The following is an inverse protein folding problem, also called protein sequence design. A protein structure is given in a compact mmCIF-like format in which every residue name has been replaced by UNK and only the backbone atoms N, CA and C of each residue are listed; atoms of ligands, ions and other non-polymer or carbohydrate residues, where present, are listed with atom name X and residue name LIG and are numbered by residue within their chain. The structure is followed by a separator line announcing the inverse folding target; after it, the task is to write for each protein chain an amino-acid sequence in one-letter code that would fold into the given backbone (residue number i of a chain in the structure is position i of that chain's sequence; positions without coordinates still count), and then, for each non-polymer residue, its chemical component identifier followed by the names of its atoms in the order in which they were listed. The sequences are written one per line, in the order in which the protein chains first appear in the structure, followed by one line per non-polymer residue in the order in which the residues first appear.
data_IF_709279420201
#
_entry.id   IF_709279420201
#
_cell.length_a   1.000
_cell.length_b   1.000
_cell.length_c   1.000
_cell.angle_alpha   90.00
_cell.angle_beta   90.00
_cell.angle_gamma   90.00
#
_symmetry.space_group_name_H-M   'P 1'
#
loop_
_entity.id
_entity.type
_entity.pdbx_description
1 polymer ?
#
# COMPACT_ATOMS: atom_id res chain seq x y z
N UNK A 1 47.78 29.84 -68.58
CA UNK A 1 47.08 30.70 -68.31
C UNK A 1 46.11 30.66 -67.98
N UNK A 2 45.70 30.88 -66.72
CA UNK A 2 44.18 30.57 -66.63
C UNK A 2 43.49 31.31 -65.42
N UNK A 3 43.20 32.66 -64.96
CA UNK A 3 42.75 33.31 -63.96
C UNK A 3 41.72 32.67 -62.97
N UNK A 4 42.04 32.61 -61.53
CA UNK A 4 41.00 31.86 -60.59
C UNK A 4 40.59 33.45 -60.38
N UNK A 5 39.31 33.76 -60.78
CA UNK A 5 38.11 35.00 -59.41
C UNK A 5 37.81 34.03 -58.69
N UNK A 6 38.24 34.97 -57.26
CA UNK A 6 37.82 35.18 -56.14
C UNK A 6 36.62 35.43 -56.13
N UNK A 7 35.42 34.56 -55.54
CA UNK A 7 34.16 35.24 -55.30
C UNK A 7 34.22 35.31 -53.77
N UNK A 8 33.88 36.65 -53.22
CA UNK A 8 33.82 36.90 -51.90
C UNK A 8 32.18 36.64 -51.59
N UNK A 9 32.21 35.86 -50.11
CA UNK A 9 30.58 35.56 -49.40
C UNK A 9 30.79 37.13 -48.45
N UNK A 10 29.89 37.44 -48.50
CA UNK A 10 29.00 38.48 -47.15
C UNK A 10 28.28 37.83 -46.50
N UNK A 11 28.15 37.61 -45.31
CA UNK A 11 27.08 36.88 -44.92
C UNK A 11 27.14 36.19 -43.46
N UNK A 12 28.21 36.33 -42.49
CA UNK A 12 28.16 35.92 -41.17
C UNK A 12 27.99 36.69 -39.47
N UNK A 13 27.64 37.78 -39.90
CA UNK A 13 27.75 38.43 -38.76
C UNK A 13 25.76 38.53 -38.20
N UNK A 14 24.87 38.13 -39.21
CA UNK A 14 23.77 38.17 -38.75
C UNK A 14 23.25 37.23 -37.83
N UNK A 15 24.02 36.32 -37.48
CA UNK A 15 23.39 34.53 -37.00
C UNK A 15 23.54 35.06 -35.39
N UNK A 16 24.59 35.40 -35.01
CA UNK A 16 25.24 35.44 -33.76
C UNK A 16 24.10 36.31 -33.03
N UNK A 17 23.44 37.22 -33.24
CA UNK A 17 22.82 38.14 -32.31
C UNK A 17 21.26 37.95 -31.91
N UNK A 18 20.87 36.58 -32.73
CA UNK A 18 19.53 36.35 -33.10
C UNK A 18 19.77 34.80 -31.41
N UNK A 19 21.28 34.42 -31.37
CA UNK A 19 21.18 33.36 -30.67
C UNK A 19 21.22 33.78 -29.17
N UNK A 20 21.70 34.92 -28.92
CA UNK A 20 22.02 35.53 -27.72
C UNK A 20 20.82 35.63 -27.03
N UNK A 21 20.02 36.76 -27.82
CA UNK A 21 18.51 37.08 -27.26
C UNK A 21 17.80 35.56 -26.53
N UNK A 22 17.66 34.60 -26.90
CA UNK A 22 17.04 33.41 -26.74
C UNK A 22 17.53 32.41 -25.55
N UNK A 23 18.70 32.91 -24.42
CA UNK A 23 19.33 32.61 -23.42
C UNK A 23 19.05 33.60 -22.51
N UNK A 24 18.21 34.95 -22.40
CA UNK A 24 18.15 35.91 -21.48
C UNK A 24 16.48 35.87 -21.09
N UNK A 25 15.74 34.92 -21.03
CA UNK A 25 14.48 35.09 -20.82
C UNK A 25 14.42 34.06 -19.57
N UNK A 26 14.17 34.97 -18.67
CA UNK A 26 13.98 34.18 -17.31
C UNK A 26 13.28 33.21 -17.35
N UNK A 27 13.78 32.50 -16.61
CA UNK A 27 12.72 30.78 -16.32
C UNK A 27 11.48 31.28 -16.21
N UNK A 28 10.09 31.60 -16.60
CA UNK A 28 9.40 31.60 -15.87
C UNK A 28 8.89 30.98 -14.71
N UNK A 29 8.53 31.24 -13.71
CA UNK A 29 8.14 30.95 -12.52
C UNK A 29 6.99 29.63 -12.80
N UNK A 30 7.63 28.70 -12.10
CA UNK A 30 6.94 27.24 -12.77
C UNK A 30 5.36 27.54 -11.43
N UNK A 31 4.52 27.98 -12.08
CA UNK A 31 3.48 27.55 -12.07
C UNK A 31 2.76 26.68 -10.86
N UNK A 32 3.06 26.69 -9.92
CA UNK A 32 2.57 25.53 -9.10
C UNK A 32 0.95 25.51 -9.25
N UNK A 33 0.39 24.76 -10.15
CA UNK A 33 -1.08 24.06 -10.15
C UNK A 33 -1.18 23.34 -9.42
N UNK A 34 -1.47 23.92 -8.03
CA UNK A 34 -1.97 23.22 -6.86
C UNK A 34 -3.32 23.21 -7.41
N UNK A 35 -3.71 21.73 -7.25
CA UNK A 35 -4.88 21.11 -7.14
C UNK A 35 -5.94 21.61 -6.06
N UNK A 36 -7.14 21.55 -6.32
CA UNK A 36 -8.10 22.09 -5.55
C UNK A 36 -8.80 21.34 -4.60
N UNK A 37 -8.53 21.43 -3.24
CA UNK A 37 -8.38 20.39 -1.84
C UNK A 37 -9.72 19.59 -2.07
N UNK A 38 -9.63 18.32 -1.84
CA UNK A 38 -10.87 17.08 -1.94
C UNK A 38 -11.58 17.74 -1.20
N UNK A 39 -12.57 17.75 -1.54
CA UNK A 39 -14.18 17.67 -0.93
C UNK A 39 -15.13 16.83 -0.24
N UNK A 40 -15.48 17.04 1.02
CA UNK A 40 -15.81 15.61 1.62
C UNK A 40 -17.13 15.85 2.06
N UNK A 41 -18.40 14.75 2.01
CA UNK A 41 -19.92 14.98 2.29
C UNK A 41 -19.84 13.22 2.50
N UNK A 42 -20.99 13.28 3.52
CA UNK A 42 -21.61 12.09 3.87
C UNK A 42 -23.15 12.11 3.27
N UNK A 43 -23.71 11.06 2.64
CA UNK A 43 -25.04 10.62 1.99
C UNK A 43 -25.97 10.26 3.12
N UNK A 44 -26.83 10.53 3.50
CA UNK A 44 -28.61 10.17 4.22
C UNK A 44 -28.18 8.67 4.85
N UNK A 45 -27.59 7.30 3.91
CA UNK A 45 -27.31 6.84 3.73
C UNK A 45 -26.16 5.83 4.55
N UNK A 46 -25.67 7.18 5.01
CA UNK A 46 -24.18 7.17 5.66
C UNK A 46 -23.21 6.79 4.78
N UNK A 47 -23.21 6.43 3.50
CA UNK A 47 -21.63 6.58 2.42
C UNK A 47 -20.92 7.70 2.47
N UNK A 48 -19.73 7.48 3.15
CA UNK A 48 -19.07 8.77 3.12
C UNK A 48 -18.08 8.78 1.54
N UNK A 49 -17.78 10.60 1.02
CA UNK A 49 -17.54 10.82 -0.27
C UNK A 49 -16.70 11.65 0.05
N UNK A 50 -15.75 11.56 -0.75
CA UNK A 50 -14.35 12.17 -1.07
C UNK A 50 -13.62 12.35 -2.56
N UNK A 51 -14.08 13.92 -3.00
CA UNK A 51 -13.90 14.19 -4.64
C UNK A 51 -12.62 15.03 -4.58
N UNK A 52 -11.79 14.40 -5.36
CA UNK A 52 -10.30 14.83 -5.47
C UNK A 52 -10.69 15.45 -7.04
N UNK A 53 -10.59 16.54 -7.61
CA UNK A 53 -10.80 17.02 -8.78
C UNK A 53 -9.34 17.59 -9.23
N UNK A 54 -9.17 16.94 -10.40
CA UNK A 54 -7.92 17.34 -11.37
C UNK A 54 -8.07 17.22 -12.89
N UNK A 55 -7.98 18.23 -13.18
CA UNK A 55 -8.77 18.68 -14.82
C UNK A 55 -7.82 18.48 -16.09
N UNK A 56 -6.54 17.80 -15.39
CA UNK A 56 -5.37 18.23 -16.26
C UNK A 56 -5.95 17.03 -17.54
N UNK A 57 -6.38 15.88 -17.37
CA UNK A 57 -7.00 15.01 -18.40
C UNK A 57 -8.21 14.76 -18.10
N UNK A 58 -9.02 14.66 -19.33
CA UNK A 58 -10.41 13.92 -19.23
C UNK A 58 -11.05 12.36 -18.82
N UNK A 59 -10.25 12.17 -17.60
CA UNK A 59 -10.18 10.89 -16.72
C UNK A 59 -10.82 11.12 -15.57
N UNK A 60 -11.14 9.77 -15.22
CA UNK A 60 -11.80 9.86 -13.71
C UNK A 60 -11.78 8.12 -13.20
N UNK A 61 -11.17 8.52 -12.26
CA UNK A 61 -11.06 6.84 -11.02
C UNK A 61 -11.67 7.02 -9.77
N UNK A 62 -13.09 6.41 -10.29
CA UNK A 62 -13.69 5.97 -9.00
C UNK A 62 -13.14 4.67 -7.87
N UNK A 63 -13.12 4.82 -6.93
CA UNK A 63 -12.84 3.59 -5.84
C UNK A 63 -14.16 3.58 -4.92
N UNK A 64 -14.42 2.44 -4.74
CA UNK A 64 -14.91 1.77 -3.36
C UNK A 64 -14.60 1.27 -2.50
N UNK A 65 -14.39 1.73 -1.30
CA UNK A 65 -13.65 0.96 -0.23
C UNK A 65 -14.39 0.61 1.00
N UNK A 66 -14.32 -0.48 1.05
CA UNK A 66 -15.65 -1.07 2.06
C UNK A 66 -14.64 -1.01 3.72
N UNK A 67 -14.61 -0.77 4.87
CA UNK A 67 -14.27 -0.84 5.84
C UNK A 67 -13.79 -2.45 6.48
N UNK A 68 -13.95 -3.03 5.84
CA UNK A 68 -13.53 -4.98 5.94
C UNK A 68 -12.85 -5.42 5.16
N UNK A 69 -11.44 -5.73 5.96
CA UNK A 69 -10.50 -6.83 5.40
C UNK A 69 -10.38 -8.08 5.91
N UNK A 70 -9.45 -8.63 5.72
CA UNK A 70 -8.69 -9.89 6.71
C UNK A 70 -9.11 -10.03 7.92
N UNK A 71 -8.59 -8.80 8.80
CA UNK A 71 -8.79 -8.35 10.03
C UNK A 71 -10.43 -8.63 10.42
N UNK A 72 -11.45 -8.65 9.79
CA UNK A 72 -12.70 -8.77 10.01
C UNK A 72 -13.13 -10.44 9.81
N UNK A 73 -12.30 -11.21 9.24
CA UNK A 73 -12.81 -12.51 9.21
C UNK A 73 -12.84 -13.42 10.74
N UNK A 74 -14.27 -14.50 10.22
CA UNK A 74 -14.37 -15.33 11.79
C UNK A 74 -12.95 -16.10 11.83
N UNK A 75 -12.26 -16.38 13.08
CA UNK A 75 -11.30 -17.53 12.83
C UNK A 75 -11.46 -19.38 12.23
N UNK A 76 -11.21 -19.45 11.72
CA UNK A 76 -11.34 -20.63 10.64
C UNK A 76 -12.14 -20.03 9.43
N UNK A 77 -11.76 -19.01 8.91
CA UNK A 77 -12.48 -18.69 7.60
C UNK A 77 -11.45 -17.95 7.09
N UNK A 78 -10.24 -17.84 7.36
CA UNK A 78 -9.24 -16.43 6.70
C UNK A 78 -9.14 -17.10 5.16
N UNK A 79 -9.10 -15.88 4.54
CA UNK A 79 -8.60 -15.50 3.18
C UNK A 79 -10.30 -15.43 2.39
N UNK A 80 -11.35 -15.22 3.17
CA UNK A 80 -12.71 -15.01 2.89
C UNK A 80 -13.04 -13.74 2.56
N UNK A 81 -12.31 -12.64 3.31
CA UNK A 81 -12.82 -11.21 2.60
C UNK A 81 -11.55 -11.46 1.13
N UNK A 82 -10.42 -11.72 0.91
CA UNK A 82 -10.05 -11.97 -0.69
C UNK A 82 -10.93 -12.37 -1.39
N UNK A 83 -11.46 -13.74 -1.13
CA UNK A 83 -11.81 -14.74 -1.87
C UNK A 83 -13.75 -13.62 -2.71
N UNK A 84 -13.97 -13.12 -1.45
CA UNK A 84 -15.06 -12.26 -1.87
C UNK A 84 -14.66 -11.70 -2.52
N UNK A 85 -13.43 -10.67 -2.72
CA UNK A 85 -12.91 -9.84 -3.54
C UNK A 85 -13.54 -10.38 -5.03
N UNK A 86 -13.25 -11.36 -4.91
CA UNK A 86 -12.54 -12.18 -6.30
C UNK A 86 -14.18 -12.82 -7.08
N UNK A 87 -15.05 -12.73 -5.56
CA UNK A 87 -16.64 -13.55 -6.05
C UNK A 87 -17.34 -12.21 -6.59
N UNK A 88 -16.87 -11.19 -6.54
CA UNK A 88 -18.13 -9.24 -6.58
C UNK A 88 -17.92 -9.51 -7.98
N UNK A 89 -17.06 -10.15 -8.82
CA UNK A 89 -16.68 -9.94 -10.94
C UNK A 89 -17.87 -11.22 -10.97
N UNK A 90 -18.55 -11.83 -10.22
CA UNK A 90 -19.41 -12.75 -11.15
C UNK A 90 -20.38 -12.00 -11.36
N UNK A 91 -21.16 -11.21 -11.19
CA UNK A 91 -22.23 -10.07 -11.50
C UNK A 91 -23.37 -10.31 -10.54
N UNK A 92 -24.19 -9.27 -10.89
CA UNK A 92 -25.27 -9.23 -10.19
C UNK A 92 -27.18 -9.33 -10.80
N UNK A 93 -27.83 -9.67 -10.34
CA UNK A 93 -29.36 -10.01 -11.09
C UNK A 93 -29.18 -8.80 -12.11
N UNK A 94 -28.76 -7.71 -12.59
CA UNK A 94 -28.93 -6.92 -13.30
C UNK A 94 -28.02 -6.99 -14.49
N UNK A 95 -26.77 -7.11 -14.33
CA UNK A 95 -25.76 -7.42 -14.73
C UNK A 95 -24.63 -8.35 -14.55
N UNK A 96 -24.90 -9.49 -15.52
CA UNK A 96 -23.99 -10.73 -15.64
C UNK A 96 -23.22 -10.87 -15.39
N UNK A 97 -22.50 -11.52 -15.24
CA UNK A 97 -21.19 -12.20 -15.39
C UNK A 97 -20.47 -11.82 -16.41
N UNK A 98 -19.34 -10.83 -15.81
CA UNK A 98 -18.25 -10.28 -16.98
C UNK A 98 -19.43 -9.03 -18.01
N UNK A 99 -20.16 -8.60 -17.38
CA UNK A 99 -20.75 -7.62 -18.42
C UNK A 99 -19.98 -6.51 -18.09
N UNK A 100 -19.90 -5.97 -16.38
CA UNK A 100 -19.15 -4.83 -16.18
C UNK A 100 -17.69 -4.45 -16.84
N UNK A 101 -17.27 -5.67 -16.51
CA UNK A 101 -15.34 -5.48 -17.03
C UNK A 101 -15.23 -5.64 -18.65
N UNK A 102 -16.41 -6.05 -19.17
CA UNK A 102 -16.54 -5.91 -20.65
C UNK A 102 -17.25 -4.57 -21.18
N UNK A 103 -17.43 -3.81 -20.02
CA UNK A 103 -18.24 -2.32 -20.41
C UNK A 103 -16.82 -1.68 -20.26
N UNK A 104 -16.45 -1.73 -18.71
CA UNK A 104 -14.74 -1.19 -19.09
C UNK A 104 -13.77 -1.09 -19.89
N UNK A 105 -13.68 -2.36 -20.45
CA UNK A 105 -13.01 -2.39 -22.06
C UNK A 105 -12.73 -1.56 -22.50
N UNK A 106 -14.43 -1.80 -23.33
CA UNK A 106 -15.10 -0.79 -24.11
C UNK A 106 -15.11 0.40 -24.40
N UNK A 107 -14.99 0.95 -23.46
CA UNK A 107 -14.79 2.40 -22.79
C UNK A 107 -12.70 2.69 -22.98
N UNK A 108 -12.42 1.49 -23.37
CA UNK A 108 -10.60 1.68 -22.87
C UNK A 108 -10.36 2.48 -21.36
N UNK A 109 -11.33 1.41 -20.25
CA UNK A 109 -10.81 2.08 -19.38
C UNK A 109 -9.83 0.85 -18.27
N UNK A 110 -10.29 1.13 -16.96
CA UNK A 110 -9.18 -0.10 -16.41
C UNK A 110 -9.72 -0.26 -14.97
N UNK A 111 -9.98 -1.68 -15.10
CA UNK A 111 -10.65 -1.98 -13.40
C UNK A 111 -9.75 -3.05 -12.60
N UNK A 112 -10.17 -2.73 -11.52
CA UNK A 112 -9.13 -3.66 -10.18
C UNK A 112 -9.37 -3.69 -9.08
N UNK A 113 -9.25 -4.68 -8.23
CA UNK A 113 -9.39 -4.53 -6.35
C UNK A 113 -8.61 -5.03 -5.99
N UNK A 114 -8.96 -4.82 -4.66
CA UNK A 114 -7.55 -5.18 -3.59
C UNK A 114 -8.02 -5.24 -1.89
N UNK A 115 -7.28 -6.22 -1.48
CA UNK A 115 -7.88 -6.65 -0.18
C UNK A 115 -6.69 -6.50 0.94
N UNK A 116 -6.49 -5.60 2.09
CA UNK A 116 -5.56 -5.57 3.02
C UNK A 116 -6.50 -5.91 4.53
N UNK A 117 -5.68 -5.70 4.90
CA UNK A 117 -6.09 -6.60 6.81
C UNK A 117 -7.54 -5.36 7.40
N UNK A 118 -7.53 -4.51 6.61
CA UNK A 118 -8.47 -3.61 7.39
C UNK A 118 -9.48 -2.88 5.87
N UNK A 119 -8.83 -3.27 4.76
CA UNK A 119 -10.28 -2.72 3.69
C UNK A 119 -10.20 -3.74 2.99
N UNK A 120 -11.27 -3.39 1.94
CA UNK A 120 -11.16 -3.89 0.21
C UNK A 120 -11.33 -2.71 -0.34
N UNK A 121 -11.21 -2.70 -1.47
CA UNK A 121 -11.38 -1.86 -2.40
C UNK A 121 -11.68 -2.10 -4.24
N UNK A 122 -12.56 -1.89 -4.66
CA UNK A 122 -12.62 -1.76 -6.11
C UNK A 122 -12.71 -0.13 -6.96
N UNK A 123 -12.35 -0.50 -8.09
CA UNK A 123 -12.01 0.79 -8.54
C UNK A 123 -11.53 0.30 -10.18
N UNK A 124 -12.29 1.93 -10.60
CA UNK A 124 -12.43 1.98 -12.60
C UNK A 124 -11.73 3.05 -12.48
N UNK A 125 -10.84 3.21 -14.09
CA UNK A 125 -10.39 4.21 -14.31
C UNK A 125 -10.86 4.36 -15.66
N UNK A 126 -11.66 4.92 -16.05
CA UNK A 126 -12.29 5.66 -17.41
C UNK A 126 -12.48 7.11 -17.57
N UNK A 127 -12.73 7.16 -19.10
CA UNK A 127 -13.19 8.49 -19.66
C UNK A 127 -14.39 9.11 -19.00
N UNK A 128 -14.19 10.53 -18.35
CA UNK A 128 -15.11 11.05 -17.19
C UNK A 128 -16.39 11.31 -17.66
N UNK A 129 -17.11 10.98 -18.96
CA UNK A 129 -18.53 10.76 -19.30
C UNK A 129 -18.78 9.10 -19.40
N UNK A 130 -18.08 8.15 -18.66
CA UNK A 130 -17.95 7.18 -18.20
C UNK A 130 -18.75 7.16 -16.72
N UNK A 131 -18.37 7.89 -15.99
CA UNK A 131 -18.46 8.21 -14.82
C UNK A 131 -20.10 7.85 -13.83
N UNK A 132 -21.12 7.60 -14.53
CA UNK A 132 -22.52 7.66 -14.20
C UNK A 132 -22.38 6.05 -14.43
N UNK A 133 -21.85 5.36 -15.42
CA UNK A 133 -21.98 3.92 -15.84
C UNK A 133 -21.70 3.36 -14.30
N UNK A 134 -20.55 3.65 -14.17
CA UNK A 134 -19.47 2.91 -13.31
C UNK A 134 -19.86 3.14 -11.92
N UNK A 135 -20.89 4.31 -11.69
CA UNK A 135 -21.18 4.55 -10.53
C UNK A 135 -22.99 3.38 -10.23
N UNK A 136 -23.82 3.49 -11.15
CA UNK A 136 -24.51 2.42 -11.59
C UNK A 136 -24.13 0.78 -10.97
N UNK A 137 -23.15 0.48 -11.72
CA UNK A 137 -22.27 -1.22 -12.10
C UNK A 137 -21.97 -1.32 -10.29
N UNK A 138 -21.33 -0.24 -9.61
CA UNK A 138 -21.15 -0.13 -8.05
C UNK A 138 -21.58 -0.56 -7.21
N UNK A 139 -23.21 0.77 -7.32
CA UNK A 139 -24.26 1.01 -6.05
C UNK A 139 -24.85 -0.13 -6.72
N UNK A 140 -25.29 -1.11 -7.89
CA UNK A 140 -25.90 -2.18 -7.98
C UNK A 140 -25.08 -3.48 -7.26
N UNK A 141 -24.06 -3.48 -7.52
CA UNK A 141 -22.67 -4.78 -6.74
C UNK A 141 -22.66 -4.47 -5.48
N UNK A 142 -23.04 -3.48 -4.55
CA UNK A 142 -23.14 -2.99 -3.92
C UNK A 142 -24.38 -3.92 -2.45
N UNK A 143 -24.71 -4.30 -3.23
CA UNK A 143 -25.99 -5.01 -2.25
C UNK A 143 -26.63 -6.60 -3.17
N UNK A 144 -26.15 -6.48 -4.49
CA UNK A 144 -27.16 -6.99 -6.10
C UNK A 144 -26.29 -7.99 -6.54
N UNK A 145 -25.25 -8.64 -5.83
CA UNK A 145 -24.29 -10.11 -5.74
C UNK A 145 -25.10 -11.28 -6.06
N UNK A 146 -25.29 -11.94 -6.96
CA UNK A 146 -25.63 -13.27 -7.35
C UNK A 146 -24.87 -14.00 -7.49
N UNK A 147 -24.67 -14.82 -6.36
CA UNK A 147 -23.58 -16.22 -6.71
C UNK A 147 -24.27 -17.64 -6.22
N UNK A 148 -23.22 -18.67 -7.17
CA UNK A 148 -24.29 -19.78 -7.53
C UNK A 148 -22.42 -20.94 -7.71
N UNK A 149 -22.91 -21.80 -7.31
CA UNK A 149 -21.90 -22.86 -6.88
C UNK A 149 -20.81 -23.31 -8.01
N UNK A 150 -21.84 -23.13 -9.41
CA UNK A 150 -20.84 -22.84 -10.71
C UNK A 150 -20.13 -22.11 -10.69
N UNK A 151 -19.88 -20.91 -10.19
CA UNK A 151 -19.07 -19.69 -10.37
C UNK A 151 -18.07 -20.04 -9.06
N UNK A 152 -18.68 -20.32 -7.45
CA UNK A 152 -17.89 -20.36 -6.58
C UNK A 152 -16.71 -21.02 -6.27
N UNK A 153 -16.95 -22.49 -6.98
CA UNK A 153 -16.28 -23.37 -6.93
C UNK A 153 -15.24 -23.40 -7.56
N UNK A 154 -14.88 -23.14 -8.79
CA UNK A 154 -14.33 -22.62 -9.79
C UNK A 154 -13.03 -21.44 -9.28
N UNK A 155 -13.99 -20.08 -8.50
CA UNK A 155 -13.40 -19.05 -7.96
C UNK A 155 -12.19 -19.62 -7.01
N UNK A 156 -12.67 -20.36 -5.99
CA UNK A 156 -12.04 -20.90 -4.80
C UNK A 156 -10.64 -21.66 -5.08
N UNK A 157 -11.07 -22.47 -6.34
CA UNK A 157 -9.52 -23.20 -6.81
C UNK A 157 -8.71 -21.75 -7.64
N UNK A 158 -9.22 -20.69 -8.04
CA UNK A 158 -8.13 -19.83 -8.67
C UNK A 158 -7.29 -18.93 -7.84
N UNK A 159 -8.04 -18.81 -6.53
CA UNK A 159 -7.45 -18.32 -4.97
C UNK A 159 -6.64 -19.10 -4.69
N UNK A 160 -6.93 -20.69 -4.51
CA UNK A 160 -5.44 -21.59 -4.09
C UNK A 160 -4.56 -21.65 -4.95
N UNK A 161 -4.83 -21.50 -6.66
CA UNK A 161 -3.34 -21.07 -7.61
C UNK A 161 -2.72 -20.37 -7.17
N UNK A 162 -3.51 -19.09 -7.23
CA UNK A 162 -3.21 -17.46 -6.77
C UNK A 162 -2.09 -17.67 -5.33
N UNK A 163 -2.83 -18.36 -3.84
CA UNK A 163 -1.77 -18.65 -3.28
C UNK A 163 -0.37 -19.72 -3.55
N UNK A 164 -0.49 -20.87 -4.63
CA UNK A 164 0.63 -21.35 -4.87
C UNK A 164 1.81 -20.29 -5.52
N UNK A 165 0.96 -19.66 -6.23
CA UNK A 165 2.19 -18.59 -6.99
C UNK A 165 2.82 -17.78 -5.91
N UNK A 166 2.11 -16.92 -5.41
CA UNK A 166 2.36 -15.94 -4.72
C UNK A 166 2.84 -16.40 -3.15
N UNK A 167 2.88 -17.19 -2.30
CA UNK A 167 3.18 -17.74 -1.26
C UNK A 167 3.66 -19.10 -1.12
N UNK A 168 3.16 -20.39 -1.44
CA UNK A 168 4.13 -21.83 -1.52
C UNK A 168 5.23 -21.82 -2.46
N UNK A 169 5.65 -21.50 -3.54
CA UNK A 169 6.28 -21.39 -4.43
C UNK A 169 7.06 -20.19 -4.15
N UNK A 170 7.45 -19.45 -3.53
CA UNK A 170 8.03 -18.16 -2.83
C UNK A 170 8.39 -18.16 -1.23
N UNK A 171 9.40 -18.80 -0.95
CA UNK A 171 10.55 -19.25 0.06
C UNK A 171 10.32 -17.99 0.91
N UNK A 172 10.46 -16.81 0.76
CA UNK A 172 10.77 -15.24 1.00
C UNK A 172 9.19 -15.04 1.84
N UNK A 173 8.16 -14.85 0.57
CA UNK A 173 7.00 -14.93 1.38
C UNK A 173 6.24 -15.70 2.01
N UNK A 174 6.50 -16.98 2.14
CA UNK A 174 6.46 -18.41 3.15
C UNK A 174 7.13 -17.60 4.59
N UNK A 175 8.17 -17.48 3.91
CA UNK A 175 8.99 -16.09 5.84
C UNK A 175 8.43 -15.44 6.12
N UNK A 176 7.78 -14.68 5.30
CA UNK A 176 6.82 -13.27 6.09
C UNK A 176 5.49 -13.83 6.61
N UNK A 177 4.94 -14.72 6.08
CA UNK A 177 3.57 -15.03 6.37
C UNK A 177 3.97 -15.86 8.08
N UNK A 178 5.01 -16.44 7.79
CA UNK A 178 4.88 -17.33 9.41
C UNK A 178 5.83 -16.09 10.57
N UNK A 179 6.60 -15.11 10.19
CA UNK A 179 6.73 -13.97 10.52
C UNK A 179 5.60 -13.10 11.38
N UNK A 180 4.56 -13.04 10.27
CA UNK A 180 3.77 -11.85 10.81
C UNK A 180 2.55 -12.94 11.68
N UNK A 181 2.74 -14.49 11.59
CA UNK A 181 1.66 -15.20 12.39
C UNK A 181 2.53 -15.32 14.01
N UNK A 182 3.85 -14.74 13.80
CA UNK A 182 4.61 -14.60 14.90
C UNK A 182 4.79 -13.29 15.99
N UNK A 183 4.58 -12.55 14.89
CA UNK A 183 4.45 -10.71 15.02
C UNK A 183 3.81 -10.90 16.32
N UNK A 184 2.43 -11.63 15.82
CA UNK A 184 0.72 -11.31 16.36
C UNK A 184 0.37 -12.54 17.28
N UNK A 185 0.19 -12.21 18.46
CA UNK A 185 -0.50 -13.74 18.81
C UNK A 185 -1.45 -13.70 19.09
N UNK A 186 -2.39 -12.61 19.35
CA UNK A 186 -3.73 -12.51 19.08
C UNK A 186 -4.54 -11.51 18.11
N UNK A 187 -3.75 -10.82 17.69
CA UNK A 187 -4.81 -9.83 16.66
C UNK A 187 -4.77 -10.71 15.68
N UNK A 188 -5.55 -10.28 14.87
CA UNK A 188 -6.22 -10.95 13.38
C UNK A 188 -5.03 -10.50 12.24
N UNK A 189 -4.12 -9.48 12.21
CA UNK A 189 -2.96 -9.01 11.59
C UNK A 189 -2.43 -10.27 11.31
N UNK A 190 -1.99 -11.24 12.24
CA UNK A 190 -1.27 -12.75 12.17
C UNK A 190 -1.57 -13.57 10.87
N UNK A 191 -2.78 -13.29 10.71
CA UNK A 191 -3.17 -14.47 9.38
C UNK A 191 -3.05 -13.34 8.41
N UNK A 192 -2.76 -14.54 7.14
CA UNK A 192 -1.87 -13.48 5.62
C UNK A 192 -3.78 -13.19 5.15
N UNK A 193 -3.42 -12.00 4.16
CA UNK A 193 -4.58 -11.71 3.63
C UNK A 193 -5.08 -12.28 2.98
N UNK A 194 -4.46 -13.52 1.77
CA UNK A 194 -4.70 -14.41 1.10
C UNK A 194 -5.83 -15.73 1.76
N UNK A 195 -5.00 -15.78 3.15
CA UNK A 195 -6.14 -16.72 3.65
C UNK A 195 -4.65 -17.97 3.70
N UNK A 196 -4.77 -19.17 5.28
CA UNK A 196 -4.56 -20.27 5.44
C UNK A 196 -4.88 -21.20 4.16
N UNK A 197 -4.13 -22.09 3.56
CA UNK A 197 -4.29 -23.19 2.77
C UNK A 197 -5.57 -23.65 2.81
N UNK A 198 -5.25 -24.24 4.32
CA UNK A 198 -6.10 -25.68 4.32
C UNK A 198 -7.72 -25.02 4.92
N UNK A 199 -7.72 -23.58 5.20
CA UNK A 199 -8.83 -22.75 5.11
C UNK A 199 -9.76 -21.96 3.95
N UNK A 200 -9.13 -21.73 2.94
CA UNK A 200 -9.33 -21.70 1.78
C UNK A 200 -10.08 -22.69 0.77
N UNK A 201 -9.40 -23.79 1.54
CA UNK A 201 -9.81 -25.82 0.94
C UNK A 201 -11.77 -25.66 0.97
N UNK A 202 -11.93 -24.91 2.47
CA UNK A 202 -12.90 -25.08 3.48
C UNK A 202 -13.85 -24.05 2.58
N UNK A 203 -13.89 -22.87 2.40
CA UNK A 203 -14.48 -21.68 2.02
C UNK A 203 -15.45 -21.77 1.19
N UNK A 204 -16.90 -21.87 1.63
CA UNK A 204 -18.24 -22.08 1.05
C UNK A 204 -19.07 -20.65 0.18
N UNK A 205 -20.10 -21.07 -0.41
CA UNK A 205 -20.76 -19.62 -1.01
C UNK A 205 -21.56 -19.08 0.33
N UNK A 206 -22.20 -20.16 1.38
CA UNK A 206 -22.91 -19.33 2.45
C UNK A 206 -21.67 -18.23 3.09
N UNK A 207 -20.61 -18.90 3.27
CA UNK A 207 -19.57 -18.33 3.77
C UNK A 207 -19.58 -17.01 3.23
N UNK A 208 -19.47 -16.82 2.04
CA UNK A 208 -18.72 -15.74 1.07
C UNK A 208 -20.31 -14.73 1.26
N UNK A 209 -21.87 -15.03 1.34
CA UNK A 209 -23.01 -14.42 1.15
C UNK A 209 -22.92 -13.86 2.47
N UNK A 210 -22.57 -14.72 3.84
CA UNK A 210 -22.99 -13.95 4.58
C UNK A 210 -22.30 -12.75 5.55
N UNK A 211 -20.80 -12.83 4.85
CA UNK A 211 -19.91 -11.79 5.18
C UNK A 211 -19.93 -11.20 4.12
N UNK A 212 -20.53 -11.11 2.43
CA UNK A 212 -21.35 -9.90 1.80
C UNK A 212 -22.55 -9.06 2.23
N UNK A 213 -23.43 -9.52 3.09
CA UNK A 213 -24.16 -9.61 3.63
C UNK A 213 -23.92 -8.76 4.90
N UNK A 214 -23.30 -8.98 5.61
CA UNK A 214 -22.72 -8.43 6.85
C UNK A 214 -21.90 -7.08 6.66
N UNK A 215 -21.19 -6.53 5.71
CA UNK A 215 -20.25 -5.91 5.53
C UNK A 215 -19.97 -5.04 4.39
N UNK A 216 -21.33 -5.57 3.49
CA UNK A 216 -21.33 -4.80 2.53
C UNK A 216 -22.54 -3.54 2.03
N UNK A 217 -22.89 -2.48 2.67
CA UNK A 217 -23.46 -1.61 2.49
C UNK A 217 -22.76 -0.10 2.75
N UNK A 218 -23.45 1.01 2.11
CA UNK A 218 -23.19 2.17 1.76
C UNK A 218 -22.75 2.98 3.35
N UNK A 219 -22.92 2.82 4.58
CA UNK A 219 -22.55 3.01 6.10
C UNK A 219 -21.14 2.49 6.42
N UNK A 220 -20.79 1.40 5.96
CA UNK A 220 -19.31 0.50 6.16
C UNK A 220 -18.56 0.78 4.98
N UNK A 221 -18.78 1.99 3.99
CA UNK A 221 -18.32 2.26 2.77
C UNK A 221 -17.70 3.66 2.40
N UNK A 222 -16.71 3.93 1.65
CA UNK A 222 -16.46 5.00 1.32
C UNK A 222 -16.53 5.09 -0.12
N UNK A 223 -16.61 6.52 -0.80
CA UNK A 223 -16.63 6.22 -2.31
C UNK A 223 -15.38 7.32 -2.52
N UNK A 224 -14.52 7.34 -3.14
CA UNK A 224 -13.45 8.01 -3.80
C UNK A 224 -13.28 8.19 -5.41
N UNK A 225 -13.78 9.44 -5.91
CA UNK A 225 -13.61 9.92 -7.24
C UNK A 225 -12.65 10.76 -7.44
N UNK A 226 -12.03 10.89 -8.21
CA UNK A 226 -9.91 11.51 -8.09
C UNK A 226 -10.20 11.80 -10.19
N UNK A 227 -10.43 12.72 -10.52
CA UNK A 227 -10.13 13.29 -11.58
C UNK A 227 -10.92 14.64 -12.36
N UNK A 228 -11.27 13.87 -13.76
CA UNK A 228 -12.15 15.24 -14.19
C UNK A 228 -13.68 15.69 -13.97
N UNK A 229 -13.35 15.89 -12.33
CA UNK A 229 -14.70 15.87 -11.69
C UNK A 229 -14.97 17.61 -10.90
N UNK A 230 -16.56 17.82 -10.66
CA UNK A 230 -16.54 18.63 -10.32
C UNK A 230 -17.63 17.84 -8.93
N UNK A 231 -17.08 18.54 -7.69
CA UNK A 231 -17.85 17.91 -6.79
C UNK A 231 -19.10 18.34 -6.35
N UNK A 232 -19.71 19.58 -6.89
CA UNK A 232 -21.20 20.09 -6.44
C UNK A 232 -21.84 19.37 -8.10
N UNK A 233 -21.32 19.18 -8.90
CA UNK A 233 -22.34 18.43 -10.26
C UNK A 233 -22.19 17.73 -10.03
N UNK A 234 -21.40 16.74 -9.36
CA UNK A 234 -21.34 15.15 -9.69
C UNK A 234 -22.31 14.54 -8.38
N UNK A 235 -22.18 15.49 -7.25
CA UNK A 235 -23.32 15.14 -5.85
C UNK A 235 -24.37 14.58 -6.36
N UNK A 236 -25.56 15.19 -7.22
CA UNK A 236 -26.64 14.84 -7.39
C UNK A 236 -26.62 13.10 -8.03
N UNK A 237 -25.47 12.67 -9.17
CA UNK A 237 -25.53 11.80 -9.36
C UNK A 237 -24.96 10.44 -8.73
N UNK A 238 -24.11 10.84 -7.76
CA UNK A 238 -23.89 9.77 -6.55
C UNK A 238 -25.10 9.57 -5.67
N UNK A 239 -25.71 10.66 -5.34
CA UNK A 239 -27.74 10.65 -4.69
C UNK A 239 -28.60 9.64 -5.68
N UNK A 240 -28.40 9.79 -6.85
CA UNK A 240 -29.37 8.99 -7.80
C UNK A 240 -28.83 7.33 -7.53
N UNK A 241 -27.68 7.93 -7.66
CA UNK A 241 -26.93 5.66 -7.76
C UNK A 241 -27.03 5.44 -6.15
N UNK A 242 -25.84 5.13 -5.44
CA UNK A 242 -25.70 4.93 -4.50
C UNK A 242 -26.35 5.35 -3.42
N UNK A 243 -26.44 6.80 -3.07
CA UNK A 243 -27.88 7.47 -2.34
C UNK A 243 -29.43 6.45 -2.35
N UNK A 244 -29.07 5.22 -3.62
CA UNK A 244 -30.96 4.80 -3.59
C UNK A 244 -30.25 3.03 -2.61
N UNK A 245 -28.94 3.16 -2.58
CA UNK A 245 -28.46 1.91 -1.41
C UNK A 245 -28.89 1.97 -0.17
N UNK A 246 -29.60 0.68 0.41
CA UNK A 246 -30.39 1.00 1.70
C UNK A 246 -29.05 0.97 2.72
N UNK A 247 -28.69 1.46 3.96
CA UNK A 247 -27.72 1.13 5.30
C UNK A 247 -28.57 0.06 5.74
N UNK A 248 -27.33 -0.52 6.36
CA UNK A 248 -26.83 -1.41 7.03
C UNK A 248 -27.07 -1.44 8.43
N UNK A 249 -27.91 -1.02 9.46
CA UNK A 249 -27.97 -0.83 10.79
C UNK A 249 -27.16 -1.45 11.50
N UNK A 250 -27.06 -2.85 11.40
CA UNK A 250 -26.78 -4.03 11.99
C UNK A 250 -24.65 -3.86 12.17
N UNK A 251 -24.35 -2.98 11.43
CA UNK A 251 -22.64 -2.33 10.98
C UNK A 251 -23.09 -1.98 11.94
N UNK A 252 -21.74 -1.91 13.24
CA UNK A 252 -21.43 -1.23 14.29
C UNK A 252 -20.30 -0.19 13.62
N UNK A 253 -20.20 0.86 14.05
CA UNK A 253 -19.83 2.04 13.77
C UNK A 253 -18.29 2.22 14.53
N UNK A 254 -17.75 1.22 15.49
CA UNK A 254 -16.39 1.17 15.85
C UNK A 254 -16.00 -0.29 15.59
N UNK A 255 -15.27 -0.76 15.07
CA UNK A 255 -14.85 -2.05 15.04
C UNK A 255 -13.84 -2.34 15.90
N UNK A 256 -15.02 -3.26 16.75
CA UNK A 256 -13.96 -4.20 18.22
C UNK A 256 -13.29 -5.10 17.61
N UNK A 257 -11.67 -5.35 18.00
CA UNK A 257 -10.69 -6.46 17.60
C UNK A 257 -10.17 -7.00 18.72
N UNK A 258 -9.36 -8.60 18.89
CA UNK A 258 -8.94 -8.62 19.93
C UNK A 258 -7.44 -8.24 19.74
N UNK A 259 -7.10 -7.76 20.98
CA UNK A 259 -6.18 -6.57 21.08
C UNK A 259 -5.27 -7.42 21.36
N UNK A 260 -3.38 -6.71 20.80
CA UNK A 260 -2.13 -7.97 20.87
C UNK A 260 -1.89 -7.36 22.22
N UNK A 261 -1.28 -8.37 22.67
CA UNK A 261 -0.67 -8.20 24.30
C UNK A 261 1.15 -7.73 24.06
N UNK A 262 1.37 -7.10 24.71
CA UNK A 262 3.04 -6.69 24.78
C UNK A 262 3.69 -7.73 24.42
N UNK A 263 4.55 -7.87 23.81
CA UNK A 263 5.55 -8.63 23.54
C UNK A 263 6.51 -8.89 24.65
N UNK A 264 7.06 -9.76 25.45
CA UNK A 264 7.46 -9.75 26.44
C UNK A 264 9.04 -10.86 25.84
N UNK A 265 9.42 -11.18 24.93
CA UNK A 265 10.26 -12.09 24.54
C UNK A 265 10.73 -11.34 23.56
N UNK A 266 11.94 -11.63 22.44
CA UNK A 266 11.99 -11.49 21.18
C UNK A 266 11.54 -12.93 20.38
N UNK A 267 11.31 -12.91 19.24
CA UNK A 267 10.43 -14.25 18.57
C UNK A 267 11.87 -14.50 17.35
N UNK A 268 11.88 -15.54 16.82
CA UNK A 268 13.26 -16.17 15.78
C UNK A 268 12.07 -16.98 14.74
N UNK A 269 12.10 -17.03 13.62
CA UNK A 269 11.71 -17.87 12.59
C UNK A 269 12.89 -18.37 11.71
N UNK A 270 12.83 -19.55 11.63
CA UNK A 270 13.86 -20.17 10.39
C UNK A 270 13.43 -20.71 9.65
N UNK A 271 13.21 -20.71 8.11
CA UNK A 271 12.61 -21.12 7.17
C UNK A 271 14.35 -21.57 6.16
N UNK A 272 14.33 -22.90 5.78
CA UNK A 272 15.01 -23.98 5.19
C UNK A 272 14.22 -24.19 3.89
N UNK A 273 14.86 -24.07 2.72
CA UNK A 273 13.87 -24.14 1.61
C UNK A 273 15.06 -24.58 0.48
N UNK A 274 15.08 -25.44 -0.40
CA UNK A 274 16.16 -25.85 -1.12
C UNK A 274 15.95 -25.22 -2.67
N UNK A 275 15.05 -24.01 -2.70
CA UNK A 275 14.72 -23.40 -4.12
C UNK A 275 15.50 -21.42 -3.82
N UNK A 276 15.98 -21.46 -1.95
CA UNK A 276 16.71 -20.49 -1.70
C UNK A 276 17.91 -20.24 -2.57
N UNK A 277 18.37 -19.28 -3.18
CA UNK A 277 19.67 -18.92 -3.99
C UNK A 277 20.05 -17.58 -3.41
N UNK A 278 19.40 -16.78 -3.00
CA UNK A 278 19.50 -15.46 -2.34
C UNK A 278 18.73 -15.46 -0.45
N UNK A 279 19.62 -15.81 0.56
CA UNK A 279 19.18 -16.03 1.96
C UNK A 279 18.88 -14.52 2.36
N UNK A 280 18.25 -14.17 3.41
CA UNK A 280 17.40 -13.11 4.02
C UNK A 280 17.18 -13.12 5.44
N UNK A 281 17.78 -11.85 5.84
CA UNK A 281 17.36 -11.56 7.16
C UNK A 281 15.88 -10.59 7.22
N UNK A 282 15.29 -10.94 7.99
CA UNK A 282 14.03 -9.94 8.10
C UNK A 282 13.64 -9.45 9.49
N UNK A 283 13.50 -8.55 10.11
CA UNK A 283 13.49 -8.48 11.05
C UNK A 283 11.98 -7.53 11.18
N UNK A 284 10.99 -7.59 12.07
CA UNK A 284 9.75 -6.79 12.02
C UNK A 284 9.94 -6.37 13.66
N UNK A 285 9.47 -5.41 13.97
CA UNK A 285 9.40 -4.81 14.90
C UNK A 285 7.70 -4.34 15.10
N UNK A 286 6.78 -4.65 16.16
CA UNK A 286 5.99 -4.09 16.24
C UNK A 286 5.48 -2.75 17.07
N UNK A 287 5.25 -2.34 16.13
CA UNK A 287 5.30 -0.66 16.49
C UNK A 287 3.51 0.20 16.25
N UNK A 288 3.05 1.05 16.69
CA UNK A 288 1.91 1.70 16.01
C UNK A 288 1.78 2.01 14.84
N UNK A 289 0.46 2.06 15.02
CA UNK A 289 0.36 3.00 13.48
C UNK A 289 0.06 3.83 13.57
N UNK A 290 -0.75 4.51 12.52
CA UNK A 290 -0.95 6.33 12.36
C UNK A 290 -2.16 6.47 13.24
N UNK A 291 -2.84 5.52 13.45
CA UNK A 291 -4.30 6.05 14.37
C UNK A 291 -4.02 5.37 15.49
N UNK A 292 -3.14 4.63 15.98
CA UNK A 292 -2.86 4.08 17.67
C UNK A 292 -1.70 4.45 18.14
N UNK A 293 -0.54 5.73 16.94
CA UNK A 293 0.27 6.55 17.70
C UNK A 293 -0.49 7.28 18.79
N UNK A 294 0.92 7.50 19.59
CA UNK A 294 0.66 9.18 20.32
C UNK A 294 1.17 10.36 18.87
N UNK A 295 0.67 11.47 19.52
CA UNK A 295 0.89 13.00 18.39
C UNK A 295 2.35 12.85 18.08
N UNK A 296 2.37 13.18 16.89
CA UNK A 296 3.84 12.96 16.25
C UNK A 296 4.62 11.78 16.16
N UNK A 297 4.34 10.77 17.04
CA UNK A 297 4.81 9.42 16.77
C UNK A 297 4.91 8.33 14.78
N UNK A 298 3.89 8.24 14.89
CA UNK A 298 3.64 8.02 13.13
C UNK A 298 4.58 8.85 12.21
N UNK A 299 4.37 10.10 12.03
CA UNK A 299 5.41 10.81 11.16
C UNK A 299 7.16 10.50 11.70
N UNK A 300 7.64 10.31 12.83
CA UNK A 300 8.65 10.27 13.15
C UNK A 300 9.05 9.04 12.72
N UNK A 301 8.00 7.81 12.65
CA UNK A 301 7.93 6.49 12.40
C UNK A 301 8.56 6.51 10.91
N UNK A 302 7.97 7.05 10.27
CA UNK A 302 8.00 7.28 8.73
C UNK A 302 9.19 8.09 8.08
N UNK A 303 10.27 8.93 9.20
CA UNK A 303 10.94 9.57 8.81
C UNK A 303 12.41 8.78 9.53
N UNK A 304 12.32 8.16 10.37
CA UNK A 304 13.23 7.25 11.05
C UNK A 304 12.92 5.64 9.94
N UNK A 305 12.07 5.48 9.37
CA UNK A 305 12.38 3.65 8.20
C UNK A 305 12.78 4.32 7.10
N UNK A 306 13.00 5.83 6.74
CA UNK A 306 13.68 6.59 5.69
C UNK A 306 14.83 6.54 6.05
N UNK A 307 15.38 6.98 7.09
CA UNK A 307 16.64 7.00 7.14
C UNK A 307 17.07 6.13 7.28
N UNK A 308 16.86 5.14 8.31
CA UNK A 308 17.59 3.92 8.17
C UNK A 308 17.70 2.63 6.71
N UNK A 309 16.71 2.93 6.21
CA UNK A 309 16.49 1.96 5.27
C UNK A 309 16.49 1.83 3.67
N UNK A 310 16.27 3.38 3.20
CA UNK A 310 15.69 3.79 1.68
C UNK A 310 16.88 4.36 1.32
N UNK A 311 17.64 3.78 0.21
CA UNK A 311 18.88 4.42 -0.83
C UNK A 311 20.23 4.39 -0.72
N UNK A 312 20.92 4.47 -0.33
CA UNK A 312 22.84 4.13 -1.01
C UNK A 312 23.03 4.84 0.17
N UNK A 313 22.26 5.83 0.92
CA UNK A 313 22.68 6.79 1.97
C UNK A 313 21.94 6.43 3.32
N UNK A 314 20.97 5.39 3.15
CA UNK A 314 20.51 5.21 4.37
C UNK A 314 21.25 4.29 5.96
N UNK A 315 20.75 4.26 7.22
CA UNK A 315 22.49 3.98 7.78
C UNK A 315 22.26 2.37 7.98
N UNK A 316 21.68 1.84 7.59
CA UNK A 316 21.79 0.09 7.32
C UNK A 316 22.40 -0.08 6.07
N UNK A 317 21.97 0.68 4.49
CA UNK A 317 22.97 0.67 3.39
C UNK A 317 24.48 0.91 3.55
N UNK A 318 25.25 2.06 4.56
CA UNK A 318 26.24 2.61 4.81
C UNK A 318 26.74 1.51 5.77
N UNK A 319 26.11 1.14 6.60
CA UNK A 319 26.69 0.19 7.50
C UNK A 319 27.42 -1.39 7.42
N UNK A 320 26.01 -1.78 6.43
CA UNK A 320 26.05 -3.71 6.28
C UNK A 320 26.62 -3.32 5.02
N UNK A 321 26.00 -2.44 3.66
CA UNK A 321 26.74 -2.62 2.66
C UNK A 321 28.35 -2.17 2.24
N UNK A 322 28.37 -0.60 2.68
CA UNK A 322 29.58 0.01 2.34
C UNK A 322 31.20 -0.47 3.23
N UNK A 323 30.46 -0.72 4.84
CA UNK A 323 31.11 -0.73 5.59
C UNK A 323 31.64 -1.63 6.14
N UNK A 324 30.82 -2.32 6.81
CA UNK A 324 31.06 -3.94 7.27
C UNK A 324 30.97 -5.46 6.08
N UNK A 325 30.69 -4.77 4.69
CA UNK A 325 30.50 -5.44 3.44
C UNK A 325 29.62 -6.88 3.91
N UNK A 326 28.90 -6.69 4.69
CA UNK A 326 28.11 -8.09 5.02
C UNK A 326 27.10 -8.26 4.36
N UNK A 327 26.17 -7.02 3.64
CA UNK A 327 25.12 -7.36 2.83
C UNK A 327 25.17 -6.89 1.35
N UNK A 328 24.50 -7.60 0.58
CA UNK A 328 24.13 -6.75 -0.76
C UNK A 328 22.90 -5.51 -0.75
N UNK A 329 22.16 -5.74 -0.24
CA UNK A 329 21.18 -4.97 0.11
C UNK A 329 20.57 -5.15 1.22
N UNK A 330 20.22 -3.82 1.50
CA UNK A 330 19.13 -3.77 3.09
C UNK A 330 17.90 -2.61 2.72
N UNK A 331 16.67 -2.46 2.85
CA UNK A 331 15.68 -1.93 3.19
C UNK A 331 15.06 -1.80 4.56
N UNK A 332 14.47 -0.65 5.29
CA UNK A 332 13.14 -1.24 5.88
C UNK A 332 12.15 -0.12 5.72
N UNK A 333 10.77 -0.30 5.89
CA UNK A 333 9.41 0.13 6.11
C UNK A 333 8.86 0.35 6.95
N UNK A 334 8.06 1.39 6.83
CA UNK A 334 7.01 1.35 8.06
C UNK A 334 5.37 1.25 7.79
N UNK A 335 4.66 0.71 8.36
CA UNK A 335 3.46 0.07 7.30
C UNK A 335 2.39 1.03 8.62
N UNK A 336 2.20 2.44 8.40
CA UNK A 336 1.69 3.86 9.18
C UNK A 336 0.26 3.58 9.18
N UNK A 337 -0.40 2.95 8.08
CA UNK A 337 -1.78 2.85 7.51
C UNK A 337 -2.36 2.16 8.03
N UNK A 338 -2.79 2.01 9.08
CA UNK A 338 -3.56 0.53 9.82
C UNK A 338 -4.43 1.38 10.60
N UNK A 339 -5.35 0.20 11.02
CA UNK A 339 -6.86 0.41 12.09
C UNK A 339 -5.74 0.34 13.45
N UNK A 340 -5.05 -0.57 13.59
CA UNK A 340 -4.53 -1.36 14.89
C UNK A 340 -3.00 -1.35 14.89
N UNK A 341 -2.18 -1.56 15.86
CA UNK A 341 -0.67 -1.83 15.75
C UNK A 341 0.16 -2.27 14.46
N UNK A 342 0.67 -1.91 14.42
CA UNK A 342 1.68 -2.67 12.78
C UNK A 342 3.06 -2.76 13.30
N UNK A 343 3.52 -2.41 12.05
CA UNK A 343 5.28 -3.10 12.22
C UNK A 343 5.67 -1.89 11.52
N UNK A 344 7.22 -1.85 11.77
CA UNK A 344 8.53 -1.25 11.12
C UNK A 344 9.16 -3.21 10.53
N UNK A 345 9.66 -2.67 9.28
CA UNK A 345 10.47 -4.11 9.11
C UNK A 345 11.55 -3.79 8.51
N UNK A 346 12.86 -4.06 8.69
CA UNK A 346 13.85 -4.46 8.37
C UNK A 346 14.12 -5.50 7.65
N UNK A 347 14.59 -5.60 6.86
CA UNK A 347 15.09 -6.47 5.30
C UNK A 347 16.13 -6.58 4.84
N UNK A 348 17.42 -7.45 4.89
CA UNK A 348 19.00 -7.35 4.63
C UNK A 348 19.23 -8.79 3.47
N UNK A 349 19.28 -8.19 3.00
CA UNK A 349 20.26 -9.55 1.52
C UNK A 349 21.28 -9.81 2.33
N UNK A 350 22.21 -10.88 2.64
CA UNK A 350 23.66 -10.85 3.09
C UNK A 350 24.34 -11.46 1.90
N UNK A 351 25.72 -11.04 1.94
CA UNK A 351 26.29 -11.99 1.26
C UNK A 351 26.48 -13.13 1.28
N UNK A 352 27.45 -13.56 -0.28
CA UNK A 352 27.18 -15.58 0.25
C UNK A 352 29.11 -15.19 1.65
N UNK A 353 28.06 -16.25 2.27
CA UNK A 353 29.07 -16.49 3.33
C UNK A 353 28.75 -15.24 4.70
N UNK A 354 28.19 -14.36 4.60
CA UNK A 354 28.27 -13.25 6.05
C UNK A 354 27.46 -13.83 7.10
N UNK A 355 27.69 -13.89 8.06
CA UNK A 355 27.04 -14.72 9.11
C UNK A 355 26.23 -13.87 9.62
N UNK A 356 24.87 -14.34 10.19
CA UNK A 356 23.70 -13.69 10.61
C UNK A 356 23.71 -13.14 11.61
N UNK A 357 24.53 -13.52 12.74
CA UNK A 357 24.77 -13.00 13.98
C UNK A 357 25.84 -11.73 13.68
N UNK A 358 26.40 -11.52 13.01
CA UNK A 358 27.59 -10.34 12.54
C UNK A 358 26.05 -9.37 12.07
N UNK A 359 25.10 -9.66 11.05
CA UNK A 359 24.15 -8.61 10.27
C UNK A 359 23.50 -8.23 11.54
N UNK A 360 22.88 -9.05 12.37
CA UNK A 360 21.86 -8.87 13.65
C UNK A 360 22.58 -7.43 14.15
N UNK A 361 24.39 -8.11 15.00
CA UNK A 361 25.04 -7.22 15.95
C UNK A 361 25.09 -5.63 14.89
N UNK A 362 25.11 -5.48 13.40
CA UNK A 362 25.23 -4.59 12.79
C UNK A 362 23.81 -3.60 12.43
N UNK A 363 22.72 -4.38 12.46
CA UNK A 363 21.30 -3.92 12.85
C UNK A 363 21.17 -3.19 13.91
N UNK A 364 21.60 -3.71 15.39
CA UNK A 364 21.65 -3.07 16.36
C UNK A 364 22.15 -2.21 16.73
N UNK A 365 23.80 -1.99 16.86
CA UNK A 365 24.42 -0.90 16.29
C UNK A 365 23.88 0.05 15.90
N UNK A 366 23.72 0.25 14.39
CA UNK A 366 23.16 1.66 13.83
C UNK A 366 22.08 1.91 14.56
N UNK A 367 20.70 1.13 15.46
CA UNK A 367 19.77 1.87 15.73
C UNK A 367 20.37 2.35 17.47
N UNK A 368 21.23 1.77 18.15
CA UNK A 368 21.94 1.71 18.76
C UNK A 368 22.54 3.25 18.80
N UNK A 369 23.35 3.18 17.98
CA UNK A 369 24.32 4.90 17.09
C UNK A 369 22.98 6.16 17.00
N UNK A 370 21.88 5.71 16.38
CA UNK A 370 20.81 6.67 16.33
C UNK A 370 20.25 7.26 17.38
N UNK A 371 19.90 6.20 17.79
CA UNK A 371 19.12 6.60 19.90
C UNK A 371 20.46 7.78 20.39
N UNK A 372 21.64 6.91 20.62
CA UNK A 372 22.84 7.81 21.37
C UNK A 372 23.20 8.93 20.97
N UNK A 373 23.76 8.99 19.49
CA UNK A 373 24.25 10.09 19.20
C UNK A 373 23.49 11.01 18.41
N UNK A 374 23.88 12.49 18.01
CA UNK A 374 23.16 13.39 17.22
C UNK A 374 22.53 13.13 15.74
N UNK A 375 21.66 12.88 15.42
CA UNK A 375 21.03 13.00 13.74
C UNK A 375 21.64 13.99 13.37
N UNK A 376 22.79 13.80 11.89
CA UNK A 376 22.73 14.74 11.42
C UNK A 376 21.98 15.66 10.39
N UNK A 377 21.81 17.17 11.43
CA UNK A 377 20.12 17.88 10.12
C UNK A 377 20.56 17.77 8.48
N UNK A 378 21.49 17.83 7.90
CA UNK A 378 21.69 17.31 6.26
C UNK A 378 20.72 15.89 6.25
N UNK A 379 20.91 14.75 7.15
CA UNK A 379 20.48 13.57 6.91
C UNK A 379 18.53 13.77 7.38
N UNK A 380 18.86 14.34 8.18
CA UNK A 380 17.44 15.05 8.50
C UNK A 380 16.52 15.43 7.47
N UNK A 381 16.85 16.39 6.87
CA UNK A 381 16.22 17.43 6.26
C UNK A 381 16.37 16.79 4.35
N UNK A 382 17.48 16.01 4.22
CA UNK A 382 17.64 15.00 2.96
C UNK A 382 16.01 14.10 3.42
N UNK A 383 16.01 12.90 4.22
CA UNK A 383 14.69 12.25 4.10
C UNK A 383 13.82 12.62 4.25
N UNK A 384 13.58 13.75 4.85
CA UNK A 384 12.38 14.86 4.90
C UNK A 384 11.92 15.18 3.40
N UNK A 385 12.63 15.42 2.85
CA UNK A 385 12.72 16.37 1.43
C UNK A 385 12.46 14.64 0.48
N UNK A 386 12.76 13.67 0.24
CA UNK A 386 12.42 12.86 -0.41
C UNK A 386 11.00 11.99 0.17
N UNK A 387 10.64 12.50 1.47
CA UNK A 387 9.44 11.96 1.81
C UNK A 387 8.37 12.97 1.18
N UNK A 388 8.73 14.08 1.42
CA UNK A 388 7.73 15.26 0.65
C UNK A 388 7.63 15.37 -0.89
N UNK A 389 8.31 14.87 -1.33
CA UNK A 389 8.90 14.60 -2.87
C UNK A 389 8.13 13.57 -3.28
N UNK A 390 8.14 12.33 -2.48
CA UNK A 390 7.51 11.34 -2.51
C UNK A 390 5.49 11.82 -2.75
N UNK A 391 5.46 12.13 -1.57
CA UNK A 391 3.73 12.34 -1.64
C UNK A 391 3.65 13.53 -3.19
N UNK A 392 4.56 14.61 -3.34
CA UNK A 392 3.97 15.44 -4.38
C UNK A 392 4.36 14.71 -5.88
N UNK A 393 4.71 13.67 -6.18
CA UNK A 393 4.73 13.03 -7.26
C UNK A 393 3.13 12.27 -6.94
N UNK A 394 3.47 12.15 -6.01
CA UNK A 394 2.01 11.11 -5.46
C UNK A 394 0.81 11.51 -6.45
N UNK A 395 0.77 13.13 -6.12
CA UNK A 395 -0.74 13.79 -6.79
C UNK A 395 -0.54 13.61 -8.34
N UNK A 396 0.75 13.51 -9.11
CA UNK A 396 0.59 13.38 -10.95
C UNK A 396 -0.38 12.25 -11.04
N UNK A 397 -0.63 10.64 -9.81
CA UNK A 397 -1.54 10.49 -10.53
C UNK A 397 -2.66 10.27 -9.62
N UNK A 398 -3.76 9.94 -10.43
CA UNK A 398 -5.28 10.11 -10.10
C UNK A 398 -5.45 8.78 -9.15
N UNK A 399 -5.15 8.09 -9.92
CA UNK A 399 -5.24 6.63 -9.16
C UNK A 399 -4.53 6.27 -7.95
N UNK A 400 -3.30 6.71 -7.71
CA UNK A 400 -2.53 6.95 -6.47
C UNK A 400 -3.14 8.11 -5.24
N UNK A 401 -3.78 9.10 -5.89
CA UNK A 401 -4.05 9.61 -4.83
C UNK A 401 -5.54 9.44 -4.14
N UNK A 402 -6.38 8.74 -5.04
CA UNK A 402 -7.70 8.29 -4.62
C UNK A 402 -7.13 7.01 -3.72
N UNK A 403 -5.93 6.04 -3.94
CA UNK A 403 -5.76 4.91 -3.22
C UNK A 403 -5.24 5.39 -1.38
N UNK A 404 -4.61 6.73 -1.48
CA UNK A 404 -3.97 7.27 -0.30
C UNK A 404 -4.86 7.87 0.39
N UNK A 405 -5.98 8.88 -0.47
CA UNK A 405 -7.06 9.30 0.66
C UNK A 405 -7.58 8.18 1.19
N UNK A 406 -8.04 6.99 -0.33
CA UNK A 406 -9.34 5.69 0.58
C UNK A 406 -8.58 4.96 1.22
N UNK A 407 -7.92 4.63 1.33
CA UNK A 407 -6.71 3.82 2.64
C UNK A 407 -7.00 4.89 3.67
N UNK A 408 -6.11 5.77 4.15
CA UNK A 408 -6.25 6.75 5.00
C UNK A 408 -8.14 6.98 5.77
N UNK A 409 -8.41 7.46 4.98
CA UNK A 409 -10.37 7.58 5.60
C UNK A 409 -10.74 5.88 5.91
N UNK A 410 -10.65 5.00 5.56
CA UNK A 410 -10.87 3.73 5.70
C UNK A 410 -10.23 3.23 6.96
N UNK A 411 -9.18 3.42 7.40
CA UNK A 411 -8.55 3.22 8.64
C UNK A 411 -9.03 4.52 9.69
N UNK A 412 -9.43 5.44 9.47
CA UNK A 412 -10.18 6.89 10.06
C UNK A 412 -9.56 7.61 10.50
N UNK A 413 -8.14 8.01 9.56
CA UNK A 413 -8.12 9.46 9.70
C UNK A 413 -8.85 10.40 8.35
N UNK A 414 -8.49 11.62 9.08
CA UNK A 414 -9.18 12.67 8.27
C UNK A 414 -8.94 13.09 7.43
N UNK A 415 -9.79 13.42 6.15
CA UNK A 415 -8.97 14.25 4.83
C UNK A 415 -8.06 15.02 5.28
N UNK A 416 -8.11 16.34 6.55
CA UNK A 416 -7.27 17.00 6.97
C UNK A 416 -5.77 16.16 7.21
N UNK A 417 -5.73 14.94 7.93
CA UNK A 417 -4.64 14.45 8.49
C UNK A 417 -3.28 14.13 7.41
N UNK A 418 -4.19 13.33 6.11
CA UNK A 418 -3.55 12.88 5.09
C UNK A 418 -3.57 14.19 4.39
N UNK A 419 -4.05 15.18 4.43
CA UNK A 419 -3.68 16.21 3.51
C UNK A 419 -2.13 17.17 3.70
N UNK A 420 -2.29 16.91 4.96
CA UNK A 420 -1.20 17.71 5.76
C UNK A 420 -0.10 16.84 6.53
N UNK A 421 -0.20 15.68 5.90
CA UNK A 421 0.93 14.62 6.02
C UNK A 421 2.14 15.07 5.48
N UNK A 422 2.55 16.08 4.42
CA UNK A 422 3.79 16.81 4.63
C UNK A 422 4.32 17.59 5.24
N UNK A 423 3.37 18.90 5.64
CA UNK A 423 3.67 19.45 7.42
C UNK A 423 4.14 18.63 8.34
N UNK A 424 3.49 17.58 8.37
CA UNK A 424 3.85 16.90 9.58
C UNK A 424 5.03 16.15 9.48
N UNK A 425 5.60 15.90 8.62
CA UNK A 425 7.22 15.54 8.05
C UNK A 425 7.92 16.50 8.32
N UNK A 426 7.54 17.53 7.94
CA UNK A 426 8.54 18.62 8.10
C UNK A 426 8.77 19.09 9.40
N UNK A 427 7.45 19.29 10.60
CA UNK A 427 8.04 19.77 11.74
C UNK A 427 8.64 18.13 12.48
N UNK A 428 8.79 16.90 11.99
CA UNK A 428 9.67 15.91 12.68
C UNK A 428 11.19 16.48 13.36
N UNK A 429 11.44 16.19 14.09
CA UNK A 429 12.32 16.33 15.11
C UNK A 429 13.43 15.29 14.86
N UNK A 430 14.74 15.65 15.45
CA UNK A 430 15.53 14.33 15.66
C UNK A 430 15.19 13.66 17.22
N UNK A 431 15.14 14.40 18.28
CA UNK A 431 14.35 14.00 19.39
C UNK A 431 13.58 12.99 19.08
N UNK A 432 12.44 13.17 18.32
CA UNK A 432 11.67 12.51 18.32
C UNK A 432 11.36 11.00 17.30
N UNK A 433 12.42 11.27 16.19
CA UNK A 433 13.14 9.81 16.18
C UNK A 433 13.88 9.30 17.53
N UNK A 434 14.83 9.99 17.55
CA UNK A 434 15.77 9.45 18.75
C UNK A 434 14.40 8.68 19.78
N UNK A 435 13.46 9.16 19.89
CA UNK A 435 12.30 8.78 21.56
C UNK A 435 11.53 7.62 20.48
N UNK A 436 11.54 7.62 19.59
CA UNK A 436 10.74 6.44 18.72
C UNK A 436 11.15 5.25 18.36
N UNK A 437 12.48 5.43 17.80
CA UNK A 437 13.72 4.51 18.26
C UNK A 437 13.80 3.49 19.44
N UNK A 438 13.99 4.58 20.43
CA UNK A 438 13.94 4.03 21.66
C UNK A 438 13.02 3.47 22.61
N UNK A 439 11.79 4.09 22.21
CA UNK A 439 10.40 3.31 22.78
C UNK A 439 10.25 1.74 21.93
N UNK A 440 10.13 1.83 20.31
CA UNK A 440 9.59 0.94 19.31
C UNK A 440 10.70 0.02 19.07
N UNK A 441 12.16 0.36 18.14
CA UNK A 441 12.98 -0.63 17.99
C UNK A 441 13.82 -1.49 19.12
N UNK A 442 13.09 -2.45 19.88
CA UNK A 442 13.84 -2.79 20.96
C UNK A 442 13.34 -4.26 20.59
N UNK A 443 14.52 -5.32 20.77
CA UNK A 443 14.20 -6.93 20.72
C UNK A 443 12.95 -7.79 21.06
N UNK A 444 12.72 -7.36 22.28
CA UNK A 444 11.64 -8.41 22.69
C UNK A 444 10.28 -7.78 22.39
N UNK A 445 9.84 -6.71 21.17
CA UNK A 445 9.05 -6.01 20.40
C UNK A 445 9.27 -6.65 18.88
N UNK A 446 10.18 -7.41 18.59
CA UNK A 446 10.59 -7.97 17.41
C UNK A 446 10.49 -9.58 16.87
N UNK A 447 10.11 -10.01 15.94
CA UNK A 447 10.27 -10.83 15.43
C UNK A 447 11.39 -11.32 14.25
N UNK A 448 12.47 -11.57 14.47
CA UNK A 448 13.09 -11.92 13.36
C UNK A 448 13.62 -13.24 12.63
N UNK A 449 13.00 -12.84 11.39
CA UNK A 449 13.17 -14.35 10.60
C UNK A 449 14.53 -14.84 9.38
N UNK A 450 14.61 -15.78 9.50
CA UNK A 450 15.79 -16.37 8.71
C UNK A 450 15.82 -17.37 7.62
N UNK A 451 15.77 -16.39 5.97
CA UNK A 451 15.39 -17.69 5.32
C UNK A 451 16.97 -17.82 4.44
N UNK A 452 16.79 -19.00 4.53
CA UNK A 452 18.33 -20.06 4.65
C UNK A 452 18.28 -20.77 3.27
N UNK A 453 19.04 -21.58 2.41
CA UNK A 453 19.36 -23.00 1.71
C UNK A 453 19.40 -24.00 2.75
N UNK A 454 18.66 -25.06 2.15
CA UNK A 454 18.45 -26.10 2.83
C UNK A 454 19.48 -26.88 2.07
N UNK A 455 19.95 -27.59 2.32
CA UNK A 455 21.66 -28.22 1.98
C UNK A 455 21.74 -29.68 2.29
N UNK A 456 20.23 -30.37 3.26
CA UNK A 456 20.32 -31.44 3.54
C UNK A 456 20.12 -32.32 2.08
N UNK A 457 20.79 -33.44 2.17
CA UNK A 457 20.81 -34.50 0.62
C UNK A 457 19.24 -34.97 0.74
N UNK A 458 18.43 -34.65 -0.50
CA UNK A 458 16.69 -35.39 -0.36
C UNK A 458 17.12 -36.77 0.00
N UNK A 459 16.08 -37.23 0.93
CA UNK A 459 16.13 -38.15 1.36
C UNK A 459 15.28 -39.49 0.43
N UNK A 460 16.17 -39.85 0.18
CA UNK A 460 16.14 -40.92 -1.73
C UNK A 460 14.37 -41.70 -0.75
N UNK A 461 13.52 -41.20 -0.77
CA UNK A 461 12.02 -41.71 -0.85
C UNK A 461 12.22 -43.28 -1.19
N UNK A 462 12.27 -44.75 -0.65
CA UNK A 462 12.40 -45.98 -1.03
C UNK A 462 10.79 -46.16 -1.12
N UNK A 463 10.93 -45.87 -2.55
CA UNK A 463 9.76 -46.40 -3.10
C UNK A 463 9.19 -48.38 -2.75
N UNK A 464 8.60 -48.33 -1.73
CA UNK A 464 8.47 -49.62 -1.19
C UNK A 464 6.95 -50.26 -2.18
#
# INVERSE_FOLDING_TARGET
MMAARRVALPGFAALTVYLAALLASPPAPAQTVTSPPPVTFTLANGLGVVVIPDHRTPVVTQMIWYKVGSADETPGKSGLAHFLEHLMFKGTARYPAGEFSQTVLRVGGEENAFTNFDYTGYYQRVPRDQLAAMMAFEADRMTGLVLKDENVLPERDVVLEEYNMRVANNPDARLVEQIMAALYLNHPYGRPVIGWRQEIEKLTREDALAFYKRFYAPNNATLVIAGDVDAQKIRPEIEKTFGQVPSQPAIPSTRIRPQEPLPAAPRTVTLADARVEQPMLRRYYLVPSSTTAAAGESPALDVLAQLIGDGSNAYLYRALVVDKQLAVSTNATYQGTAVDASYLAVAVAPKPGADFAAIEQAIDAVIENLIKNPIPAEDLERVKTQLIAQAVYAQDSQTTLARWYGAGVTVGLSVDEIRNWPDRIRAVTAAQIQDVARKWLVKTRSVTGYLIKDTTPAREEKRS
#
